data_IF_755558672494
#
_entry.id   IF_755558672494
#
_cell.length_a   1.000
_cell.length_b   1.000
_cell.length_c   1.000
_cell.angle_alpha   90.00
_cell.angle_beta   90.00
_cell.angle_gamma   90.00
#
_symmetry.space_group_name_H-M   'P 1'
#
loop_
_entity.id
_entity.type
_entity.pdbx_description
1 polymer ?
#
# COMPACT_ATOMS: atom_id res chain seq x y z
N UNK A 1 5.53 6.18 -6.75
CA UNK A 1 5.39 7.15 -7.77
C UNK A 1 3.10 6.59 -8.54
N UNK A 2 3.63 5.71 -9.65
CA UNK A 2 2.59 4.89 -9.59
C UNK A 2 1.23 5.61 -9.41
N UNK A 3 1.46 4.82 -7.57
CA UNK A 3 0.39 4.83 -7.20
C UNK A 3 0.10 6.20 -6.27
N UNK A 4 1.13 7.38 -6.01
CA UNK A 4 0.91 8.44 -5.68
C UNK A 4 0.35 9.13 -6.53
N UNK A 5 0.51 8.68 -7.99
CA UNK A 5 -0.50 9.62 -8.84
C UNK A 5 -2.22 9.42 -8.85
N UNK A 6 -2.35 8.20 -8.69
CA UNK A 6 -3.49 7.66 -8.32
C UNK A 6 -3.96 7.85 -6.82
N UNK A 7 -3.62 7.73 -5.91
CA UNK A 7 -4.17 8.45 -4.94
C UNK A 7 -4.20 9.77 -4.70
N UNK A 8 -3.86 11.15 -5.55
CA UNK A 8 -3.91 12.18 -6.03
C UNK A 8 -5.50 12.53 -6.99
N UNK A 9 -5.30 11.08 -7.72
CA UNK A 9 -6.51 11.07 -8.37
C UNK A 9 -7.78 10.50 -7.76
N UNK A 10 -7.82 10.10 -6.54
CA UNK A 10 -8.86 9.30 -5.93
C UNK A 10 -9.06 10.11 -4.94
N UNK A 11 -7.92 11.16 -4.48
CA UNK A 11 -8.98 12.27 -3.24
C UNK A 11 -9.60 13.09 -3.87
N UNK A 12 -10.27 13.36 -5.14
CA UNK A 12 -11.28 13.89 -5.44
C UNK A 12 -12.54 13.56 -6.01
N UNK A 13 -12.33 12.35 -6.32
CA UNK A 13 -13.05 11.16 -7.07
C UNK A 13 -14.57 10.36 -5.99
N UNK A 14 -15.52 10.38 -6.59
CA UNK A 14 -16.71 10.02 -5.58
C UNK A 14 -17.74 8.96 -6.48
N UNK A 15 -18.10 7.82 -5.29
CA UNK A 15 -18.84 6.91 -5.98
C UNK A 15 -18.35 6.06 -7.11
N UNK A 16 -18.55 5.42 -7.57
CA UNK A 16 -18.01 4.41 -8.56
C UNK A 16 -16.47 4.42 -9.03
N UNK A 17 -16.18 5.85 -9.52
CA UNK A 17 -14.55 6.16 -9.78
C UNK A 17 -13.73 5.76 -8.86
N UNK A 18 -14.47 6.09 -7.21
CA UNK A 18 -13.44 5.90 -6.12
C UNK A 18 -12.63 4.58 -6.16
N UNK A 19 -13.91 3.37 -6.58
CA UNK A 19 -14.09 2.13 -6.13
C UNK A 19 -12.62 1.55 -6.79
N UNK A 20 -12.87 2.23 -8.36
CA UNK A 20 -11.96 1.35 -9.60
C UNK A 20 -10.56 2.18 -9.15
N UNK A 21 -10.83 3.43 -8.88
CA UNK A 21 -8.77 4.09 -8.16
C UNK A 21 -8.52 3.21 -7.36
N UNK A 22 -9.63 2.39 -6.19
CA UNK A 22 -9.17 2.03 -5.17
C UNK A 22 -8.04 0.53 -5.37
N UNK A 23 -9.45 -0.42 -6.81
CA UNK A 23 -9.06 -1.59 -7.26
C UNK A 23 -7.86 -1.70 -7.86
N UNK A 24 -7.75 -0.39 -8.49
CA UNK A 24 -6.17 0.04 -9.06
C UNK A 24 -5.08 0.06 -8.23
N UNK A 25 -5.34 0.76 -7.62
CA UNK A 25 -4.18 1.68 -6.55
C UNK A 25 -3.83 -0.40 -5.17
N UNK A 26 -4.91 -1.07 -5.33
CA UNK A 26 -4.47 -1.82 -4.45
C UNK A 26 -3.74 -3.29 -5.53
N UNK A 27 -4.21 -3.41 -6.06
CA UNK A 27 -3.03 -3.80 -7.22
C UNK A 27 -1.85 -3.54 -7.61
N UNK A 28 -1.61 -2.15 -7.85
CA UNK A 28 -0.41 -1.89 -8.25
C UNK A 28 0.77 -1.97 -6.62
N UNK A 29 0.00 -1.29 -5.88
CA UNK A 29 0.70 -2.13 -4.20
C UNK A 29 0.96 -3.48 -4.21
N UNK A 30 -0.11 -4.79 -4.57
CA UNK A 30 0.64 -6.03 -4.29
C UNK A 30 1.35 -6.68 -5.11
N UNK A 31 1.17 -5.75 -6.88
CA UNK A 31 2.65 -6.18 -7.53
C UNK A 31 3.98 -5.81 -6.75
N UNK A 32 3.89 -4.43 -6.69
CA UNK A 32 4.92 -3.94 -5.86
C UNK A 32 5.22 -4.53 -4.37
N UNK A 33 4.89 -5.08 -3.58
CA UNK A 33 4.98 -5.66 -3.02
C UNK A 33 5.39 -7.14 -2.51
N UNK A 34 5.01 -7.76 -3.97
CA UNK A 34 5.72 -9.03 -4.36
C UNK A 34 7.05 -8.90 -4.70
N UNK A 35 7.13 -8.10 -5.84
CA UNK A 35 8.61 -7.71 -6.16
C UNK A 35 9.62 -7.60 -5.12
N UNK A 36 9.36 -5.82 -4.27
CA UNK A 36 9.95 -6.03 -2.85
C UNK A 36 10.60 -7.37 -1.80
N UNK A 37 9.51 -8.42 -1.91
CA UNK A 37 9.27 -9.08 -1.02
C UNK A 37 10.43 -10.24 -1.47
N UNK A 38 10.50 -10.47 -3.11
CA UNK A 38 11.62 -11.45 -3.69
C UNK A 38 13.12 -10.46 -4.58
N UNK A 39 13.08 -9.49 -4.36
CA UNK A 39 14.34 -8.96 -5.26
C UNK A 39 15.59 -8.16 -3.95
N UNK A 40 13.99 -7.52 -3.00
CA UNK A 40 14.58 -6.27 -1.31
C UNK A 40 14.44 -7.69 -0.49
N UNK A 41 16.08 -6.84 0.47
CA UNK A 41 16.24 -7.13 1.44
C UNK A 41 14.69 -6.57 2.62
N UNK A 42 14.27 -7.37 3.94
CA UNK A 42 13.59 -6.63 4.87
C UNK A 42 13.63 -5.45 5.11
N UNK A 43 14.93 -4.91 5.32
CA UNK A 43 15.25 -3.72 6.11
C UNK A 43 15.31 -2.64 4.73
N UNK A 44 15.64 -3.31 2.88
CA UNK A 44 15.58 -2.07 2.53
C UNK A 44 14.67 -0.83 2.80
N UNK A 45 14.91 0.20 2.68
CA UNK A 45 13.74 1.44 2.54
C UNK A 45 13.16 1.54 1.79
N UNK A 46 13.64 0.70 0.50
CA UNK A 46 11.98 0.92 -0.64
C UNK A 46 11.16 0.25 0.21
N UNK A 47 11.68 -1.07 0.53
CA UNK A 47 10.64 -1.84 0.92
C UNK A 47 9.74 -1.84 1.97
N UNK A 48 10.52 -1.16 3.09
CA UNK A 48 9.88 -0.48 4.36
C UNK A 48 9.17 0.56 3.95
N UNK A 49 9.68 1.27 2.76
CA UNK A 49 8.50 2.38 2.57
C UNK A 49 7.32 2.39 1.74
N UNK A 50 7.35 1.41 0.76
CA UNK A 50 6.53 0.73 0.15
C UNK A 50 5.14 0.36 1.41
N UNK A 51 5.63 -0.65 2.57
CA UNK A 51 4.70 -1.25 3.07
C UNK A 51 3.83 -0.20 4.08
N UNK A 52 5.11 0.58 4.19
CA UNK A 52 4.41 1.94 5.06
C UNK A 52 3.08 2.78 4.19
N UNK A 53 3.50 2.73 2.92
CA UNK A 53 2.74 3.67 1.81
C UNK A 53 1.37 2.79 2.50
N UNK A 54 1.61 1.49 1.70
CA UNK A 54 0.57 0.53 1.70
C UNK A 54 -0.43 0.20 2.90
N UNK A 55 0.29 0.53 4.22
CA UNK A 55 -0.63 0.43 5.13
C UNK A 55 -1.54 1.82 5.18
N UNK A 56 -1.06 2.72 4.79
CA UNK A 56 -1.48 4.17 4.93
C UNK A 56 -3.36 4.09 3.65
N UNK A 57 -2.77 3.37 2.97
CA UNK A 57 -3.95 3.29 2.02
C UNK A 57 -4.85 2.12 2.49
N UNK A 58 -4.34 1.36 3.20
CA UNK A 58 -5.41 0.39 3.60
C UNK A 58 -6.40 1.27 5.04
N UNK A 59 -5.63 1.64 5.88
CA UNK A 59 -6.38 2.82 6.53
C UNK A 59 -7.29 4.18 6.15
N UNK A 60 -6.75 4.64 5.24
CA UNK A 60 -7.68 6.25 4.70
C UNK A 60 -8.45 5.47 3.70
N UNK A 61 -8.01 4.85 2.31
CA UNK A 61 -8.89 4.45 1.66
C UNK A 61 -10.20 3.56 1.81
N UNK A 62 -9.51 2.44 2.20
CA UNK A 62 -10.06 1.16 2.69
C UNK A 62 -10.84 0.95 3.72
N UNK A 63 -10.62 2.30 4.89
CA UNK A 63 -11.16 1.84 5.84
C UNK A 63 -11.30 0.24 6.65
N UNK A 64 -10.00 -0.08 6.39
CA UNK A 64 -9.63 -1.09 6.75
C UNK A 64 -8.43 -1.16 7.83
N UNK A 65 -8.64 -0.85 9.06
CA UNK A 65 -7.41 -0.43 10.11
C UNK A 65 -6.93 -1.71 10.46
N UNK A 66 -7.38 -2.64 10.74
CA UNK A 66 -6.80 -4.06 10.97
C UNK A 66 -5.70 -4.32 9.92
N UNK A 67 -6.57 -4.43 9.10
CA UNK A 67 -5.15 -4.97 7.70
C UNK A 67 -3.97 -4.15 7.47
N UNK A 68 -4.26 -2.27 7.71
CA UNK A 68 -3.72 -1.56 8.18
C UNK A 68 -2.37 -1.65 9.35
N UNK A 69 -2.41 -2.03 10.18
CA UNK A 69 -2.09 -2.35 11.56
C UNK A 69 -1.14 -3.81 11.55
N UNK A 70 -1.43 -4.77 10.60
CA UNK A 70 -0.80 -6.17 10.12
C UNK A 70 0.30 -5.62 9.32
N UNK A 71 0.15 -5.02 8.25
CA UNK A 71 1.10 -4.76 7.39
C UNK A 71 1.84 -4.05 8.66
N UNK A 72 1.84 -2.80 8.77
CA UNK A 72 2.73 -2.00 9.56
C UNK A 72 3.61 -3.06 10.68
N UNK A 73 2.96 -3.42 11.56
CA UNK A 73 3.64 -4.87 12.44
C UNK A 73 5.20 -5.57 11.55
N UNK A 74 5.01 -6.13 10.04
CA UNK A 74 5.80 -6.65 9.32
C UNK A 74 6.96 -5.93 8.77
N UNK A 75 6.44 -4.38 9.04
CA UNK A 75 7.59 -3.51 8.90
C UNK A 75 8.79 -3.13 9.76
N UNK A 76 7.67 -2.87 10.83
CA UNK A 76 8.57 -3.15 12.05
C UNK A 76 9.30 -4.32 12.96
N UNK A 77 8.80 -5.58 12.63
CA UNK A 77 9.14 -6.55 13.30
C UNK A 77 9.70 -7.67 12.00
N UNK A 78 10.63 -7.25 11.21
CA UNK A 78 10.62 -8.85 9.94
C UNK A 78 11.32 -9.51 11.07
N UNK A 79 10.79 -11.05 10.78
CA UNK A 79 11.04 -12.15 11.46
C UNK A 79 12.63 -12.06 11.31
N UNK A 80 13.63 -13.00 12.06
CA UNK A 80 14.91 -13.08 12.00
C UNK A 80 15.12 -13.90 11.17
#
# INVERSE_FOLDING_TARGET
MKGDYHRYFAEFKTGAERKEAAESTLSAYKSAQDIAMTELAPTHPIRLGLALNFSVFYYEILNSPDRACNLAKQVKDPDP
#
